data_IF_560663320396
#
_entry.id   IF_560663320396
#
_cell.length_a   1.000
_cell.length_b   1.000
_cell.length_c   1.000
_cell.angle_alpha   90.00
_cell.angle_beta   90.00
_cell.angle_gamma   90.00
#
_symmetry.space_group_name_H-M   'P 1'
#
loop_
_entity.id
_entity.type
_entity.pdbx_description
1 polymer ?
#
# COMPACT_ATOMS: atom_id res chain seq x y z
N UNK A 1 -23.92 -2.23 -45.16
CA UNK A 1 -22.40 -2.39 -44.43
C UNK A 1 -21.92 -1.41 -43.68
N UNK A 2 -21.72 0.54 -44.66
CA UNK A 2 -21.81 1.46 -43.56
C UNK A 2 -21.56 1.63 -42.24
N UNK A 3 -22.98 1.75 -41.74
CA UNK A 3 -23.42 1.68 -40.89
C UNK A 3 -23.09 0.35 -39.43
N UNK A 4 -22.67 -0.81 -39.88
CA UNK A 4 -21.50 -1.38 -39.19
C UNK A 4 -20.26 -1.21 -39.05
N UNK A 5 -19.93 -1.12 -40.07
CA UNK A 5 -18.16 -0.43 -39.61
C UNK A 5 -18.24 0.70 -38.49
N UNK A 6 -19.43 1.59 -38.82
CA UNK A 6 -19.34 2.93 -37.88
C UNK A 6 -19.74 2.33 -36.64
N UNK A 7 -20.43 1.38 -36.45
CA UNK A 7 -20.66 0.94 -35.24
C UNK A 7 -19.33 -0.02 -34.11
N UNK A 8 -18.94 -0.57 -34.99
CA UNK A 8 -17.63 -1.23 -34.58
C UNK A 8 -16.31 -0.27 -34.20
N UNK A 9 -16.19 0.75 -35.19
CA UNK A 9 -15.47 1.75 -34.72
C UNK A 9 -15.57 2.53 -33.52
N UNK A 10 -17.09 2.58 -33.13
CA UNK A 10 -17.20 3.20 -31.76
C UNK A 10 -17.31 2.82 -30.90
N UNK A 11 -17.45 1.22 -30.93
CA UNK A 11 -16.88 0.47 -29.80
C UNK A 11 -15.59 0.52 -29.81
N UNK A 12 -14.88 0.64 -30.70
CA UNK A 12 -13.25 0.28 -30.40
C UNK A 12 -13.17 1.56 -30.17
N UNK A 13 -13.20 2.98 -30.13
CA UNK A 13 -13.27 4.03 -29.49
C UNK A 13 -13.71 4.00 -28.01
N UNK A 14 -15.03 3.58 -27.91
CA UNK A 14 -14.98 3.27 -25.86
C UNK A 14 -14.13 2.65 -25.27
N UNK A 15 -13.59 1.34 -26.18
CA UNK A 15 -12.44 0.38 -25.04
C UNK A 15 -11.31 1.20 -25.21
N UNK A 16 -11.20 2.05 -26.34
CA UNK A 16 -9.93 2.53 -25.93
C UNK A 16 -9.52 3.87 -25.09
N UNK A 17 -10.59 4.22 -24.61
CA UNK A 17 -11.30 5.56 -23.64
C UNK A 17 -11.20 4.93 -22.36
N UNK A 18 -11.58 3.53 -22.11
CA UNK A 18 -11.51 2.94 -20.71
C UNK A 18 -10.19 2.04 -19.95
N UNK A 19 -9.42 1.88 -21.47
CA UNK A 19 -8.06 1.67 -21.37
C UNK A 19 -7.01 3.05 -21.02
N UNK A 20 -7.38 4.08 -21.33
CA UNK A 20 -7.16 5.31 -20.91
C UNK A 20 -7.22 5.90 -19.35
N UNK A 21 -8.39 5.34 -18.82
CA UNK A 21 -8.08 6.32 -17.50
C UNK A 21 -6.83 5.99 -16.50
N UNK A 22 -6.63 7.21 -16.23
CA UNK A 22 -5.19 7.12 -15.32
C UNK A 22 -5.86 6.92 -13.72
N UNK A 23 -5.05 6.00 -13.11
CA UNK A 23 -5.58 6.01 -11.42
C UNK A 23 -5.68 7.40 -10.66
N UNK A 24 -7.27 7.33 -10.24
CA UNK A 24 -7.18 8.26 -9.68
C UNK A 24 -7.06 8.56 -7.95
N UNK A 25 -5.85 9.29 -7.87
CA UNK A 25 -5.28 9.34 -6.61
C UNK A 25 -5.95 10.77 -5.84
N UNK A 26 -5.70 10.89 -4.85
CA UNK A 26 -6.41 12.12 -4.27
C UNK A 26 -5.49 13.43 -4.44
N UNK A 27 -5.82 14.56 -4.47
CA UNK A 27 -4.67 15.86 -3.93
C UNK A 27 -3.87 15.50 -2.80
N UNK A 28 -2.77 15.80 -2.88
CA UNK A 28 -1.85 16.24 -1.69
C UNK A 28 -1.37 15.19 -0.87
N UNK A 29 -1.84 14.46 -0.94
CA UNK A 29 -1.26 12.62 -0.53
C UNK A 29 -0.20 13.15 -0.28
N UNK A 30 1.14 12.56 1.33
CA UNK A 30 2.24 12.07 1.39
C UNK A 30 2.90 11.41 0.69
N UNK A 31 4.12 11.06 0.47
CA UNK A 31 4.55 9.90 -1.13
C UNK A 31 4.63 9.01 -0.27
N UNK A 32 4.88 8.62 1.47
CA UNK A 32 5.59 7.51 1.78
C UNK A 32 4.26 7.31 2.97
N UNK A 33 3.63 6.17 3.12
CA UNK A 33 2.52 5.71 4.78
C UNK A 33 3.75 4.54 5.37
N UNK A 34 3.68 4.36 6.18
CA UNK A 34 4.26 3.29 7.28
C UNK A 34 3.27 2.55 8.35
N UNK A 35 3.14 1.55 7.53
CA UNK A 35 2.13 0.53 7.97
C UNK A 35 1.72 0.46 9.27
N UNK A 36 0.84 0.23 10.04
CA UNK A 36 0.40 0.49 11.45
C UNK A 36 -0.36 -0.69 11.70
N UNK A 37 -0.07 -1.70 12.80
CA UNK A 37 -0.76 -2.74 13.14
C UNK A 37 -2.32 -2.44 12.77
N UNK A 38 -2.98 -3.54 12.43
CA UNK A 38 -4.35 -3.72 11.48
C UNK A 38 -4.65 -3.05 10.39
N UNK A 39 -3.79 -2.03 10.15
CA UNK A 39 -3.81 -1.58 8.12
C UNK A 39 -3.87 -3.03 7.33
N UNK A 40 -4.85 -2.99 6.46
CA UNK A 40 -5.05 -3.65 5.17
C UNK A 40 -4.19 -2.85 3.96
N UNK A 41 -3.98 -3.45 2.99
CA UNK A 41 -3.54 -3.07 1.53
C UNK A 41 -4.88 -1.71 1.30
N UNK A 42 -5.93 -2.59 1.25
CA UNK A 42 -7.30 -1.81 0.97
C UNK A 42 -7.28 -0.54 1.82
N UNK A 43 -7.10 -0.44 2.62
CA UNK A 43 -7.23 1.14 3.65
C UNK A 43 -6.03 1.57 3.64
N UNK A 44 -5.14 1.23 3.10
CA UNK A 44 -3.71 2.12 2.91
C UNK A 44 -3.90 2.74 1.36
N UNK A 45 -4.56 1.84 0.56
CA UNK A 45 -5.25 2.56 -0.93
C UNK A 45 -6.06 3.21 -0.85
N UNK A 46 -6.88 3.17 0.08
CA UNK A 46 -7.63 3.91 0.34
C UNK A 46 -7.45 5.76 0.94
N UNK A 47 -6.15 5.74 1.46
CA UNK A 47 -5.40 6.83 1.62
C UNK A 47 -4.44 7.46 1.07
N UNK A 48 -4.53 6.75 -0.36
CA UNK A 48 -3.43 7.22 -1.34
C UNK A 48 -4.72 7.47 -2.69
N UNK A 49 -5.94 6.48 -2.86
CA UNK A 49 -6.56 6.59 -3.95
C UNK A 49 -8.30 7.24 -4.21
N UNK A 50 -8.09 7.87 -4.99
CA UNK A 50 -9.87 8.04 -4.65
C UNK A 50 -10.73 7.59 -5.31
N UNK A 51 -9.94 6.12 -5.59
CA UNK A 51 -10.65 4.27 -5.71
C UNK A 51 -10.08 3.28 -5.17
N UNK A 52 -10.28 3.22 -4.47
CA UNK A 52 -9.66 2.12 -3.51
C UNK A 52 -9.43 0.72 -3.85
N UNK A 53 -10.60 0.44 -4.45
CA UNK A 53 -10.25 -1.02 -5.62
C UNK A 53 -9.96 -1.28 -6.65
N UNK A 54 -9.22 0.26 -7.02
CA UNK A 54 -7.99 0.08 -8.40
C UNK A 54 -6.82 -0.22 -7.61
N UNK A 55 -6.64 -0.53 -6.37
CA UNK A 55 -5.35 -1.18 -6.04
C UNK A 55 -4.41 -1.69 -6.36
N UNK A 56 -5.47 -2.88 -7.13
CA UNK A 56 -4.57 -3.97 -7.53
C UNK A 56 -3.73 -3.95 -8.96
N UNK A 57 -3.93 -2.76 -9.35
CA UNK A 57 -3.92 -2.08 -11.06
C UNK A 57 -2.04 -1.23 -10.52
N UNK A 58 -2.52 -0.46 -9.80
CA UNK A 58 -1.31 0.23 -9.17
C UNK A 58 -0.34 -0.46 -8.68
N UNK A 59 -0.54 -1.70 -7.61
CA UNK A 59 0.07 -2.46 -6.81
C UNK A 59 1.43 -3.03 -7.83
N UNK A 60 2.31 -2.71 -8.73
CA UNK A 60 3.39 -2.71 -9.44
C UNK A 60 4.43 -2.73 -9.05
N UNK A 61 5.67 -3.90 -9.20
CA UNK A 61 6.30 -3.91 -8.60
C UNK A 61 6.79 -4.65 -7.48
N UNK A 62 6.71 -5.37 -6.43
CA UNK A 62 6.83 -5.89 -5.34
C UNK A 62 7.46 -7.34 -5.51
N UNK A 63 8.23 -7.58 -6.09
CA UNK A 63 8.46 -9.40 -6.17
C UNK A 63 9.07 -9.96 -4.47
N UNK A 64 9.52 -8.75 -3.89
CA UNK A 64 9.54 -8.91 -2.37
C UNK A 64 8.20 -9.82 -1.73
N UNK A 65 7.04 -9.36 -2.51
CA UNK A 65 5.94 -10.11 -1.50
C UNK A 65 5.47 -10.86 -2.81
N UNK A 66 5.07 -12.05 -2.60
CA UNK A 66 4.23 -13.17 -3.24
C UNK A 66 2.44 -12.82 -3.19
N UNK A 67 2.09 -12.61 -1.92
CA UNK A 67 1.20 -12.21 -1.68
C UNK A 67 0.54 -10.31 -1.01
N UNK A 68 -0.14 -9.73 -1.99
CA UNK A 68 0.15 -8.86 -1.43
C UNK A 68 -0.66 -7.88 0.07
N UNK A 69 -1.55 -9.32 0.54
CA UNK A 69 -1.91 -8.67 1.84
C UNK A 69 -1.00 -9.06 3.04
N UNK A 70 0.67 -9.42 2.98
CA UNK A 70 1.53 -9.52 3.59
C UNK A 70 2.40 -8.71 3.66
N UNK A 71 1.57 -7.56 3.98
CA UNK A 71 2.35 -6.15 4.93
C UNK A 71 2.14 -6.77 6.02
N UNK A 72 3.41 -5.92 6.37
CA UNK A 72 3.66 -6.12 8.13
C UNK A 72 3.86 -4.36 9.20
N UNK A 73 3.58 -4.40 10.26
CA UNK A 73 4.27 -2.77 10.86
C UNK A 73 5.27 -3.08 10.94
N UNK A 74 5.43 -1.52 10.56
CA UNK A 74 6.91 -1.09 10.20
C UNK A 74 7.44 -1.25 8.64
N UNK A 75 6.39 -1.86 7.50
CA UNK A 75 6.73 -1.76 6.47
C UNK A 75 6.40 -0.76 6.26
N UNK A 76 6.81 0.57 4.58
CA UNK A 76 7.46 1.48 4.47
C UNK A 76 6.30 1.64 2.51
N UNK A 77 5.02 1.78 2.54
CA UNK A 77 4.45 2.09 1.29
C UNK A 77 4.59 3.49 0.72
N UNK A 78 5.24 3.53 -0.58
CA UNK A 78 5.53 4.74 -1.41
C UNK A 78 5.07 4.96 -2.21
N UNK A 79 4.37 5.95 -2.82
CA UNK A 79 3.95 6.33 -3.98
C UNK A 79 5.37 6.90 -4.92
N UNK A 80 5.35 5.84 -6.18
CA UNK A 80 6.26 6.34 -7.22
C UNK A 80 5.92 6.77 -8.69
N UNK A 81 6.19 7.24 -8.82
CA UNK A 81 6.43 7.88 -10.74
C UNK A 81 7.03 6.61 -11.66
N UNK A 82 6.67 5.69 -11.97
CA UNK A 82 7.01 5.00 -13.40
C UNK A 82 6.62 5.08 -14.54
N UNK A 83 7.40 5.57 -15.82
CA UNK A 83 6.89 6.06 -16.74
C UNK A 83 5.80 7.06 -17.04
N UNK A 84 5.90 7.92 -15.99
CA UNK A 84 4.96 8.88 -15.69
C UNK A 84 3.47 8.55 -14.96
N UNK A 85 3.64 7.18 -14.92
CA UNK A 85 2.38 6.63 -13.98
C UNK A 85 2.77 6.00 -12.30
N UNK A 86 1.85 6.49 -11.94
CA UNK A 86 1.73 6.52 -10.11
C UNK A 86 1.79 4.96 -9.85
N UNK A 87 2.60 4.79 -9.13
CA UNK A 87 2.77 2.72 -8.77
C UNK A 87 2.57 3.05 -6.98
N UNK A 88 2.18 1.96 -6.28
CA UNK A 88 2.49 1.69 -4.99
C UNK A 88 3.71 0.70 -4.74
N UNK A 89 4.88 1.10 -4.05
CA UNK A 89 5.63 -0.09 -4.15
C UNK A 89 5.90 0.13 -2.59
N UNK A 90 6.68 -1.45 -1.98
CA UNK A 90 6.69 -1.52 -0.72
C UNK A 90 8.14 -1.00 -0.64
N UNK A 91 8.58 -0.33 0.01
CA UNK A 91 10.12 -0.52 0.90
C UNK A 91 9.91 -1.36 2.10
N UNK A 92 10.83 -2.55 2.32
CA UNK A 92 10.87 -3.37 3.03
C UNK A 92 12.55 -2.83 3.55
N UNK A 93 12.26 -2.00 5.24
CA UNK A 93 13.79 -2.05 6.08
C UNK A 93 14.37 -3.14 6.29
N UNK A 94 15.27 -4.06 5.51
CA UNK A 94 15.84 -5.24 6.00
C UNK A 94 15.02 -5.74 7.74
N UNK A 95 15.12 -7.05 7.93
CA UNK A 95 15.00 -7.37 9.22
C UNK A 95 15.10 -7.02 9.89
N UNK A 96 14.29 -6.23 10.73
CA UNK A 96 15.05 -5.67 11.88
C UNK A 96 15.12 -6.73 12.91
N UNK A 97 16.42 -7.25 13.25
CA UNK A 97 16.51 -7.88 13.88
C UNK A 97 16.59 -7.72 15.55
N UNK A 98 15.34 -8.56 15.68
CA UNK A 98 14.60 -8.09 16.83
C UNK A 98 15.50 -8.93 18.12
N UNK A 99 16.61 -8.39 18.87
CA UNK A 99 17.40 -8.58 19.60
C UNK A 99 16.61 -8.45 21.24
N UNK A 100 16.60 -9.48 21.83
CA UNK A 100 16.13 -9.80 23.23
C UNK A 100 16.98 -8.53 24.11
N UNK A 101 15.54 -7.86 24.56
CA UNK A 101 15.87 -6.19 25.17
C UNK A 101 15.97 -6.80 26.71
N UNK A 102 16.96 -6.64 27.52
CA UNK A 102 16.64 -6.79 28.59
C UNK A 102 15.97 -5.73 29.35
N UNK A 103 14.70 -5.55 30.11
CA UNK A 103 14.45 -4.88 30.84
C UNK A 103 15.29 -4.93 32.27
N UNK A 104 16.07 -3.42 32.12
CA UNK A 104 16.80 -3.49 33.19
C UNK A 104 16.19 -2.48 34.28
N UNK A 105 15.26 -2.93 35.17
CA UNK A 105 14.64 -1.99 36.49
C UNK A 105 16.15 -1.88 37.31
N UNK A 106 16.17 -0.35 37.56
CA UNK A 106 17.13 -0.30 38.48
C UNK A 106 17.21 -0.89 40.03
N UNK A 107 17.68 -1.82 40.55
CA UNK A 107 16.80 -2.74 41.44
C UNK A 107 17.56 -1.69 42.58
N UNK A 108 16.49 -1.27 43.42
CA UNK A 108 16.98 -0.89 44.45
C UNK A 108 15.62 -0.02 45.18
N UNK A 109 14.21 -0.92 44.65
CA UNK A 109 12.84 -0.39 45.97
C UNK A 109 12.60 -2.25 46.05
N UNK A 110 12.87 -2.24 47.70
CA UNK A 110 12.62 -3.71 48.10
C UNK A 110 10.96 -3.51 47.86
N UNK A 111 11.02 -5.22 48.06
CA UNK A 111 9.70 -5.97 47.52
C UNK A 111 8.95 -5.69 49.24
N UNK A 112 7.71 -5.37 49.67
CA UNK A 112 7.31 -5.22 50.52
C UNK A 112 6.88 -6.60 50.75
N UNK A 113 6.68 -6.51 51.80
CA UNK A 113 6.65 -7.96 52.77
C UNK A 113 4.94 -8.35 52.52
N UNK A 114 4.27 -9.19 52.08
CA UNK A 114 2.77 -10.01 52.22
C UNK A 114 2.23 -9.53 53.62
N UNK A 115 0.89 -8.95 53.33
CA UNK A 115 0.28 -8.52 54.34
C UNK A 115 -0.18 -9.95 55.21
N UNK A 116 -0.45 -10.48 56.61
CA UNK A 116 -0.59 -11.22 57.25
C UNK A 116 -2.76 -11.12 57.75
#
# INVERSE_FOLDING_TARGET
>A
MKKLISGLLAIWALVALALAAEAPFKDNIPDRYTVKEGDTLWDISDYFLSKPWVWPEIWHVNPQIRNPHLIYPGDVINLVYIDGKPRLTLSRGRDVKLSPQIRSIETRQAIPPLPL
#
